data_IF_159649372581
#
_entry.id   IF_159649372581
#
_cell.length_a   1.000
_cell.length_b   1.000
_cell.length_c   1.000
_cell.angle_alpha   90.00
_cell.angle_beta   90.00
_cell.angle_gamma   90.00
#
_symmetry.space_group_name_H-M   'P 1'
#
loop_
_entity.id
_entity.type
_entity.pdbx_description
1 polymer ?
#
# COMPACT_ATOMS: atom_id res chain seq x y z
N UNK A 1 -5.79 3.49 7.19
CA UNK A 1 -5.66 2.10 7.26
C UNK A 1 -5.37 2.08 8.96
N UNK A 2 -4.40 3.12 9.75
CA UNK A 2 -4.48 2.16 10.95
C UNK A 2 -5.85 2.51 12.16
N UNK A 3 -6.74 3.54 11.26
CA UNK A 3 -7.71 3.82 12.33
C UNK A 3 -8.83 2.38 11.67
N UNK A 4 -9.44 2.25 10.77
CA UNK A 4 -10.12 1.35 10.54
C UNK A 4 -9.68 -0.38 10.79
N UNK A 5 -7.95 -0.35 10.88
CA UNK A 5 -7.83 -1.89 11.47
C UNK A 5 -7.23 -1.93 12.31
N UNK A 6 -7.13 -0.84 13.59
CA UNK A 6 -7.70 -0.70 14.86
C UNK A 6 -9.01 -1.31 15.56
N UNK A 7 -9.76 -0.74 14.70
CA UNK A 7 -11.78 -0.94 14.74
C UNK A 7 -12.08 -2.10 14.09
N UNK A 8 -12.27 -2.71 13.42
CA UNK A 8 -12.17 -4.16 12.86
C UNK A 8 -11.51 -5.62 13.28
N UNK A 9 -10.02 -5.33 12.93
CA UNK A 9 -9.22 -6.28 13.42
C UNK A 9 -9.12 -6.54 15.31
N UNK A 10 -9.29 -5.82 16.36
CA UNK A 10 -9.18 -5.35 17.77
C UNK A 10 -7.40 -6.20 17.96
N UNK A 11 -6.95 -5.78 17.51
CA UNK A 11 -5.12 -5.96 17.64
C UNK A 11 -4.93 -4.73 18.46
N UNK A 12 -3.94 -5.06 19.32
CA UNK A 12 -3.55 -3.81 20.73
C UNK A 12 -2.66 -3.11 19.97
N UNK A 13 -1.79 -3.47 18.74
CA UNK A 13 -1.02 -2.62 18.44
C UNK A 13 -0.74 -2.66 16.73
N UNK A 14 -1.08 -1.66 16.39
CA UNK A 14 -0.80 -0.85 14.56
C UNK A 14 0.43 -0.23 14.59
N UNK A 15 0.84 -0.70 13.80
CA UNK A 15 2.15 0.61 13.27
C UNK A 15 2.39 1.28 11.46
N UNK A 16 2.40 1.96 11.02
CA UNK A 16 2.81 2.23 10.04
C UNK A 16 4.01 2.39 10.01
N UNK A 17 4.80 2.25 8.63
CA UNK A 17 6.38 2.63 8.36
C UNK A 17 6.30 2.49 6.91
N UNK A 18 6.83 4.01 6.31
CA UNK A 18 7.34 4.07 5.17
C UNK A 18 8.40 4.34 5.19
N UNK A 19 9.57 3.54 4.36
CA UNK A 19 10.54 3.80 3.93
C UNK A 19 10.84 5.17 2.90
N UNK A 20 11.90 5.77 3.09
CA UNK A 20 12.03 6.23 1.73
C UNK A 20 14.22 6.63 1.66
N UNK A 21 14.41 6.50 0.44
CA UNK A 21 15.50 6.50 -0.19
C UNK A 21 16.34 7.67 0.21
N UNK A 22 17.92 7.60 0.97
CA UNK A 22 18.49 8.87 1.41
C UNK A 22 18.69 9.67 0.96
N UNK A 23 18.76 10.11 -0.84
CA UNK A 23 18.57 10.98 -1.27
C UNK A 23 17.10 11.70 -1.23
N UNK A 24 16.00 11.09 -0.94
CA UNK A 24 14.95 11.76 -1.28
C UNK A 24 15.28 12.65 0.48
N UNK A 25 15.31 12.00 1.43
CA UNK A 25 15.73 12.20 2.88
C UNK A 25 16.14 13.55 2.70
N UNK A 26 17.46 13.73 2.21
CA UNK A 26 18.39 14.67 2.27
C UNK A 26 17.54 16.04 1.15
N UNK A 27 16.75 15.65 0.04
CA UNK A 27 16.61 16.79 -0.77
C UNK A 27 15.25 17.60 0.13
N UNK A 28 14.15 16.43 0.79
CA UNK A 28 13.13 17.01 1.65
C UNK A 28 13.87 17.67 2.86
N UNK A 29 15.15 17.30 3.65
CA UNK A 29 15.28 18.27 5.08
C UNK A 29 15.68 19.78 4.26
N UNK A 30 16.56 19.63 3.46
CA UNK A 30 16.46 21.05 2.86
C UNK A 30 15.63 21.47 2.37
N UNK A 31 14.37 21.61 1.68
CA UNK A 31 13.37 22.21 0.89
C UNK A 31 12.69 22.22 2.44
N UNK A 32 13.11 21.76 3.33
CA UNK A 32 12.02 21.90 4.86
C UNK A 32 12.97 22.79 5.61
N UNK A 33 14.10 22.99 6.36
CA UNK A 33 15.20 23.76 6.51
C UNK A 33 15.24 25.22 5.82
N UNK A 34 15.01 25.21 4.46
CA UNK A 34 14.86 26.50 3.98
C UNK A 34 13.46 27.24 3.75
N UNK A 35 12.79 26.25 4.71
CA UNK A 35 11.34 26.78 4.70
C UNK A 35 10.28 27.14 3.49
N UNK A 36 10.89 26.35 2.58
CA UNK A 36 10.19 26.10 1.30
C UNK A 36 9.28 25.22 1.17
N UNK A 37 8.94 24.25 2.09
CA UNK A 37 7.51 23.39 2.11
C UNK A 37 6.54 24.57 3.57
N UNK A 38 6.36 25.29 3.28
CA UNK A 38 5.70 26.38 4.20
C UNK A 38 4.58 26.91 3.39
N UNK A 39 2.97 27.00 3.67
CA UNK A 39 1.83 27.23 2.74
C UNK A 39 1.58 28.36 3.61
N UNK A 40 2.61 29.46 4.52
CA UNK A 40 2.07 30.87 4.93
C UNK A 40 3.39 31.65 3.74
N UNK A 41 2.44 32.54 3.53
CA UNK A 41 2.87 33.47 2.71
C UNK A 41 4.28 34.11 3.22
N UNK A 42 5.22 34.72 2.09
CA UNK A 42 6.20 35.34 2.23
C UNK A 42 6.55 36.73 1.10
N UNK A 43 7.09 37.58 2.09
CA UNK A 43 7.12 38.85 0.83
C UNK A 43 8.49 38.80 0.24
N UNK A 44 8.40 38.83 -1.21
CA UNK A 44 10.05 39.05 -1.77
C UNK A 44 10.63 39.99 -1.54
N UNK A 45 11.64 40.65 -1.64
CA UNK A 45 12.61 41.93 -1.90
C UNK A 45 12.12 43.00 -2.93
N UNK A 46 11.00 42.26 -3.98
CA UNK A 46 10.59 42.88 -5.35
C UNK A 46 9.45 43.15 -4.72
N UNK A 47 8.49 43.09 -3.66
CA UNK A 47 7.48 43.16 -2.60
C UNK A 47 6.27 42.38 -3.06
N UNK A 48 6.49 41.22 -4.02
CA UNK A 48 5.63 40.23 -4.41
C UNK A 48 5.20 39.45 -2.84
N UNK A 49 3.99 38.86 -3.17
CA UNK A 49 3.37 37.23 -1.74
C UNK A 49 3.96 36.41 -2.70
N UNK A 50 4.57 35.59 -2.21
CA UNK A 50 4.33 34.08 -2.43
C UNK A 50 4.26 33.17 -1.85
N UNK A 51 3.44 32.04 -2.26
CA UNK A 51 3.25 30.24 -0.94
C UNK A 51 4.80 29.98 -1.58
N UNK A 52 5.52 29.66 -0.22
CA UNK A 52 6.82 28.90 -0.83
C UNK A 52 6.27 27.57 -1.19
N UNK A 53 5.61 26.99 -0.78
CA UNK A 53 5.35 25.39 -1.54
C UNK A 53 4.35 25.43 -2.41
N UNK A 54 3.59 26.37 -3.11
CA UNK A 54 3.12 26.64 -4.60
C UNK A 54 4.04 26.79 -5.60
N UNK A 55 5.27 27.48 -4.87
CA UNK A 55 6.83 27.38 -5.79
C UNK A 55 6.83 26.21 -6.01
N UNK A 56 8.06 25.19 -5.31
CA UNK A 56 7.80 24.25 -5.58
C UNK A 56 7.33 23.65 -6.53
N UNK A 57 5.80 22.96 -5.90
CA UNK A 57 5.10 22.29 -6.87
C UNK A 57 5.01 23.08 -8.14
N UNK A 58 5.15 23.81 -8.29
CA UNK A 58 4.99 24.77 -9.99
C UNK A 58 6.29 24.11 -10.50
N UNK A 59 7.40 24.27 -9.82
CA UNK A 59 8.97 23.68 -10.41
C UNK A 59 9.20 22.11 -10.25
N UNK A 60 8.43 21.15 -9.76
CA UNK A 60 8.35 19.69 -9.75
C UNK A 60 8.14 19.45 -11.09
N UNK A 61 9.00 18.47 -11.47
CA UNK A 61 8.97 17.69 -12.59
C UNK A 61 7.53 16.78 -12.16
N UNK A 62 7.07 16.43 -13.95
CA UNK A 62 5.61 15.80 -13.66
C UNK A 62 6.28 14.37 -13.34
N UNK A 63 5.63 13.73 -12.40
CA UNK A 63 5.94 12.68 -11.65
C UNK A 63 6.15 11.23 -13.05
N UNK A 64 5.05 11.05 -14.03
CA UNK A 64 5.38 10.58 -15.08
C UNK A 64 6.43 10.67 -16.06
N UNK A 65 7.14 11.82 -15.82
CA UNK A 65 8.37 12.21 -16.38
C UNK A 65 9.33 11.27 -16.14
N UNK A 66 9.52 10.93 -14.35
CA UNK A 66 10.55 10.13 -13.71
C UNK A 66 10.63 8.69 -13.83
N UNK A 67 9.47 8.05 -14.20
CA UNK A 67 9.29 6.65 -14.58
C UNK A 67 10.09 6.19 -15.90
N UNK A 68 10.77 7.00 -16.49
CA UNK A 68 11.91 6.18 -17.56
C UNK A 68 13.53 6.12 -16.94
N UNK A 69 13.79 4.61 -16.58
CA UNK A 69 15.18 4.26 -15.95
C UNK A 69 15.20 4.66 -15.03
N UNK A 70 14.08 4.60 -14.05
CA UNK A 70 14.05 4.44 -12.48
C UNK A 70 13.96 3.43 -12.05
N UNK A 71 15.53 2.81 -10.92
CA UNK A 71 15.57 1.54 -11.20
C UNK A 71 15.21 1.14 -9.23
N UNK A 72 15.54 0.09 -8.95
CA UNK A 72 15.17 -0.34 -7.52
C UNK A 72 13.59 -0.91 -7.53
N UNK A 73 13.19 -1.48 -6.06
CA UNK A 73 12.02 -1.92 -6.03
C UNK A 73 11.28 -1.78 -4.72
N UNK A 74 9.96 -1.76 -5.09
CA UNK A 74 8.97 -1.43 -4.08
C UNK A 74 8.77 -2.76 -3.27
N UNK A 75 8.76 -2.48 -2.18
CA UNK A 75 8.28 -3.60 -1.42
C UNK A 75 7.21 -3.10 -0.50
N UNK A 76 5.59 -4.03 -0.35
CA UNK A 76 4.82 -3.32 0.47
C UNK A 76 4.28 -4.79 1.39
N UNK A 77 3.78 -4.30 2.87
CA UNK A 77 3.41 -6.39 3.11
C UNK A 77 3.23 -5.64 4.52
N UNK A 78 2.64 -6.31 5.62
CA UNK A 78 2.41 -6.48 6.30
C UNK A 78 3.19 -7.65 7.52
N UNK A 79 3.76 -6.99 8.08
CA UNK A 79 4.31 -7.48 9.84
C UNK A 79 3.59 -7.83 10.88
N UNK A 80 3.18 -9.33 10.68
CA UNK A 80 2.03 -9.85 11.83
C UNK A 80 2.99 -10.36 12.59
N UNK A 81 3.01 -9.75 14.56
CA UNK A 81 3.81 -10.98 15.27
C UNK A 81 2.75 -11.11 16.62
N UNK A 82 2.87 -12.17 16.87
CA UNK A 82 1.65 -12.23 17.69
C UNK A 82 1.95 -13.80 18.39
N UNK A 83 1.28 -15.01 18.85
CA UNK A 83 1.30 -15.69 19.53
C UNK A 83 -0.07 -16.86 19.10
N UNK A 84 0.82 -17.94 18.44
CA UNK A 84 0.36 -19.41 17.64
C UNK A 84 0.62 -20.76 18.64
N UNK A 85 -0.82 -21.30 18.74
CA UNK A 85 -0.31 -22.26 19.77
C UNK A 85 0.49 -22.25 20.67
N UNK A 86 0.46 -21.72 21.86
CA UNK A 86 1.17 -21.26 22.92
C UNK A 86 2.89 -20.35 22.49
N UNK A 87 3.06 -20.07 21.33
CA UNK A 87 4.09 -20.15 20.71
C UNK A 87 4.43 -18.72 19.98
N UNK A 88 5.35 -17.92 20.65
CA UNK A 88 5.79 -16.39 19.63
C UNK A 88 5.67 -16.79 18.08
N UNK A 89 5.04 -16.13 17.12
CA UNK A 89 5.05 -16.19 15.58
C UNK A 89 5.10 -14.97 14.96
N UNK A 90 6.30 -14.78 14.01
CA UNK A 90 6.34 -13.48 13.34
C UNK A 90 5.85 -13.99 12.19
N UNK A 91 5.22 -13.36 11.27
CA UNK A 91 4.63 -13.11 9.87
C UNK A 91 4.86 -11.98 8.63
N UNK A 92 5.45 -12.61 7.63
CA UNK A 92 5.49 -11.12 6.87
C UNK A 92 4.92 -11.54 5.54
N UNK A 93 3.95 -10.95 5.58
CA UNK A 93 3.00 -11.16 3.94
C UNK A 93 2.93 -9.81 3.38
N UNK A 94 3.82 -9.59 2.43
CA UNK A 94 4.78 -8.84 1.40
C UNK A 94 4.65 -9.14 -0.14
N UNK A 95 4.23 -8.20 -1.18
CA UNK A 95 4.63 -8.01 -2.21
C UNK A 95 5.87 -7.34 -2.96
N UNK A 96 6.64 -7.54 -3.43
CA UNK A 96 7.95 -6.93 -4.19
C UNK A 96 8.14 -6.57 -5.94
N UNK A 97 8.04 -4.92 -6.20
CA UNK A 97 7.61 -4.66 -7.50
C UNK A 97 8.89 -3.92 -8.03
N UNK A 98 9.52 -4.52 -9.07
CA UNK A 98 10.35 -4.21 -9.39
C UNK A 98 9.95 -2.84 -10.42
N UNK A 99 10.76 -1.61 -10.52
CA UNK A 99 10.70 -0.45 -11.07
C UNK A 99 10.81 -0.51 -13.00
N UNK A 100 12.06 -1.48 -13.25
CA UNK A 100 12.00 -1.74 -14.97
C UNK A 100 11.23 -2.67 -15.32
N UNK A 101 10.82 -4.14 -14.86
CA UNK A 101 9.89 -4.65 -15.06
C UNK A 101 8.79 -4.17 -15.57
N UNK A 102 8.13 -3.15 -14.16
CA UNK A 102 6.84 -2.70 -14.18
C UNK A 102 6.98 -1.46 -15.25
N UNK A 103 7.96 -0.98 -15.32
CA UNK A 103 8.11 0.20 -16.56
C UNK A 103 8.05 -0.76 -18.45
N UNK A 104 8.65 -1.54 -18.09
CA UNK A 104 8.56 -2.51 -19.20
C UNK A 104 7.34 -3.01 -19.74
N UNK A 105 6.34 -2.94 -18.72
CA UNK A 105 5.68 -3.60 -18.82
C UNK A 105 4.16 -2.90 -19.16
N UNK A 106 4.14 -1.58 -18.45
CA UNK A 106 2.85 -0.98 -18.40
C UNK A 106 3.14 0.44 -18.68
N UNK A 107 4.44 0.64 -18.94
CA UNK A 107 4.84 2.07 -18.73
C UNK A 107 4.53 3.11 -17.87
N UNK A 108 4.95 2.53 -16.36
CA UNK A 108 4.68 3.19 -15.31
C UNK A 108 5.65 2.68 -14.18
N UNK A 109 5.84 3.43 -12.91
CA UNK A 109 6.46 3.16 -11.98
C UNK A 109 6.00 1.79 -10.87
N UNK A 110 6.60 0.88 -10.45
CA UNK A 110 6.24 0.15 -9.43
C UNK A 110 5.39 0.42 -8.46
N UNK A 111 5.54 1.77 -8.36
CA UNK A 111 4.62 2.37 -7.06
C UNK A 111 3.00 2.14 -7.88
N UNK A 112 2.98 2.81 -8.85
CA UNK A 112 1.61 3.05 -9.67
C UNK A 112 1.11 1.56 -10.15
N UNK A 113 1.98 0.86 -10.32
CA UNK A 113 1.78 -0.71 -10.08
C UNK A 113 1.14 -1.62 -9.02
N UNK A 114 1.59 -1.01 -7.94
CA UNK A 114 1.50 -1.82 -6.46
C UNK A 114 0.12 -1.07 -6.12
N UNK A 115 0.04 -0.21 -6.87
CA UNK A 115 -1.92 1.14 -6.35
C UNK A 115 -2.84 0.29 -7.12
N UNK A 116 -2.67 0.35 -8.66
CA UNK A 116 -3.59 -0.30 -9.96
C UNK A 116 -3.97 -1.03 -9.85
N UNK A 117 -3.09 -2.36 -9.37
CA UNK A 117 -3.36 -3.92 -9.67
C UNK A 117 -4.47 -3.95 -8.59
N UNK A 118 -3.91 -3.62 -6.94
CA UNK A 118 -5.13 -4.05 -5.98
C UNK A 118 -6.72 -3.38 -6.40
N UNK A 119 -6.33 -2.21 -6.89
CA UNK A 119 -7.86 -1.02 -6.68
C UNK A 119 -8.85 -2.13 -7.77
N UNK A 120 -7.80 -2.68 -9.09
CA UNK A 120 -8.44 -3.61 -10.53
C UNK A 120 -8.88 -4.82 -9.63
N UNK A 121 -8.53 -5.37 -9.51
CA UNK A 121 -8.33 -6.89 -8.43
C UNK A 121 -9.61 -6.61 -7.58
N UNK A 122 -10.24 -5.71 -6.99
CA UNK A 122 -10.93 -5.58 -6.06
C UNK A 122 -12.51 -5.28 -7.00
N UNK A 123 -12.14 -4.57 -7.96
CA UNK A 123 -13.52 -4.18 -8.48
C UNK A 123 -13.83 -5.54 -9.37
N UNK A 124 -12.74 -5.97 -10.15
CA UNK A 124 -13.19 -7.36 -10.13
C UNK A 124 -13.89 -8.43 -9.98
N UNK A 125 -13.43 -8.19 -8.41
CA UNK A 125 -14.54 -9.53 -7.33
C UNK A 125 -15.51 -8.82 -7.07
N UNK A 126 -15.63 -7.63 -6.96
CA UNK A 126 -16.98 -6.99 -6.62
C UNK A 126 -17.91 -7.27 -8.25
N UNK A 127 -17.31 -6.67 -9.10
CA UNK A 127 -18.32 -6.87 -10.47
C UNK A 127 -18.73 -8.33 -10.87
N UNK A 128 -18.03 -9.45 -10.52
CA UNK A 128 -18.10 -10.93 -10.56
C UNK A 128 -19.08 -11.55 -9.38
N UNK A 129 -19.76 -10.72 -8.23
CA UNK A 129 -19.96 -10.85 -7.38
C UNK A 129 -19.63 -12.06 -6.25
N UNK A 130 -18.38 -12.46 -6.34
CA UNK A 130 -17.02 -12.91 -5.60
C UNK A 130 -17.18 -12.39 -3.95
N UNK A 131 -16.76 -10.82 -4.18
CA UNK A 131 -17.18 -9.82 -3.05
C UNK A 131 -18.57 -9.50 -3.08
N UNK A 132 -19.64 -9.79 -2.23
CA UNK A 132 -20.57 -9.50 -2.35
C UNK A 132 -20.70 -7.87 -1.39
N UNK A 133 -20.79 -7.09 -1.77
CA UNK A 133 -21.01 -5.78 -0.95
C UNK A 133 -22.28 -4.84 -1.45
N UNK A 134 -23.20 -4.46 -0.75
CA UNK A 134 -23.85 -3.33 -0.65
C UNK A 134 -23.84 -2.07 -0.52
N UNK A 135 -22.08 -2.33 0.43
CA UNK A 135 -22.19 -0.43 1.06
C UNK A 135 -20.92 -0.67 0.99
N UNK A 136 -20.74 0.26 1.41
CA UNK A 136 -18.67 0.75 1.36
C UNK A 136 -18.77 0.31 2.62
N UNK A 137 -17.55 -0.84 2.61
CA UNK A 137 -16.75 -1.14 3.37
C UNK A 137 -15.22 -1.16 3.25
N UNK A 138 -14.33 -1.81 5.02
CA UNK A 138 -13.15 -1.65 4.60
C UNK A 138 -12.62 -2.87 4.00
N UNK A 139 -11.07 -3.08 3.26
CA UNK A 139 -10.91 -4.47 2.51
C UNK A 139 -10.66 -5.78 3.78
N UNK A 140 -10.05 -5.11 4.81
CA UNK A 140 -9.79 -5.81 6.00
C UNK A 140 -11.39 -6.71 6.60
N UNK A 141 -12.03 -6.21 6.27
CA UNK A 141 -13.23 -6.92 6.65
C UNK A 141 -14.24 -8.33 5.65
N UNK A 142 -13.20 -8.04 4.17
CA UNK A 142 -13.85 -9.42 3.12
C UNK A 142 -12.44 -10.64 3.05
N UNK A 143 -12.59 -11.54 2.81
CA UNK A 143 -12.37 -12.71 2.56
C UNK A 143 -10.85 -12.22 1.71
N UNK A 144 -9.62 -12.09 2.10
CA UNK A 144 -8.42 -12.06 1.44
C UNK A 144 -7.97 -12.87 0.37
N UNK A 145 -8.77 -14.44 0.37
CA UNK A 145 -8.04 -15.08 -0.60
C UNK A 145 -8.23 -15.28 -2.01
N UNK A 146 -9.28 -14.79 -2.77
CA UNK A 146 -9.98 -14.74 -3.83
C UNK A 146 -8.76 -13.57 -4.28
N UNK A 147 -8.56 -12.60 -3.41
CA UNK A 147 -7.92 -11.14 -3.92
C UNK A 147 -6.41 -11.42 -4.27
N UNK A 148 -5.76 -12.53 -3.08
CA UNK A 148 -4.06 -12.76 -3.16
C UNK A 148 -4.11 -13.74 -4.40
N UNK A 149 -5.23 -14.61 -4.82
CA UNK A 149 -5.13 -15.21 -5.56
C UNK A 149 -5.40 -14.17 -7.15
N UNK A 150 -5.74 -13.25 -7.20
CA UNK A 150 -6.35 -12.75 -8.45
C UNK A 150 -5.20 -11.87 -8.45
N UNK A 151 -4.49 -10.62 -7.50
CA UNK A 151 -3.26 -10.17 -7.73
C UNK A 151 -2.44 -10.99 -8.58
N UNK A 152 -2.09 -12.58 -8.03
CA UNK A 152 -0.99 -12.97 -8.31
C UNK A 152 -0.69 -13.56 -9.86
N UNK A 153 -2.34 -13.89 -9.95
CA UNK A 153 -2.27 -13.88 -11.84
C UNK A 153 -2.17 -12.52 -12.56
N UNK A 154 -2.53 -11.66 -11.78
CA UNK A 154 -2.57 -10.45 -12.23
C UNK A 154 -0.65 -9.67 -12.21
N UNK A 155 0.04 -10.60 -12.05
CA UNK A 155 1.76 -10.28 -11.78
C UNK A 155 1.96 -10.02 -10.53
N UNK A 156 1.14 -9.14 -9.65
CA UNK A 156 1.37 -8.88 -8.41
C UNK A 156 1.45 -9.84 -7.53
N UNK A 157 2.17 -10.62 -7.22
CA UNK A 157 2.95 -12.03 -6.46
C UNK A 157 2.96 -11.34 -5.25
N UNK A 158 1.94 -11.79 -4.12
CA UNK A 158 1.96 -12.23 -3.10
C UNK A 158 3.19 -13.22 -2.03
N UNK A 159 3.53 -12.77 -1.06
CA UNK A 159 4.89 -13.76 -0.75
C UNK A 159 5.01 -13.88 0.89
N UNK A 160 4.78 -14.56 1.57
CA UNK A 160 4.65 -14.84 2.55
C UNK A 160 6.42 -15.48 3.65
N UNK A 161 6.90 -15.12 4.52
CA UNK A 161 8.06 -15.28 5.08
C UNK A 161 7.76 -15.12 6.49
N UNK A 162 7.38 -16.80 7.40
CA UNK A 162 7.73 -16.88 8.69
C UNK A 162 8.88 -18.11 8.77
N UNK A 163 8.52 -18.88 9.92
CA UNK A 163 9.85 -19.71 10.29
C UNK A 163 10.09 -20.99 9.62
N UNK A 164 9.24 -21.46 8.86
CA UNK A 164 9.23 -22.25 7.66
C UNK A 164 9.87 -21.97 6.35
N UNK A 165 10.28 -20.42 6.22
CA UNK A 165 11.06 -19.54 4.89
C UNK A 165 10.07 -18.85 4.20
N UNK A 166 10.52 -18.42 3.16
CA UNK A 166 9.96 -17.22 2.30
C UNK A 166 9.67 -17.83 1.08
N UNK A 167 8.56 -17.79 0.43
CA UNK A 167 7.90 -18.34 -0.41
C UNK A 167 6.27 -17.55 -0.57
N UNK A 168 6.32 -18.30 -2.05
CA UNK A 168 5.18 -17.67 -2.59
C UNK A 168 3.77 -17.92 -1.83
N UNK A 169 3.21 -17.12 -1.06
CA UNK A 169 1.83 -16.93 -0.77
C UNK A 169 0.15 -18.35 -1.46
N UNK A 170 -0.05 -19.26 -1.46
CA UNK A 170 -0.49 -19.32 -2.47
C UNK A 170 -1.96 -19.79 -1.70
N UNK A 171 -3.07 -18.97 -2.42
CA UNK A 171 -4.20 -18.86 -1.30
C UNK A 171 -5.09 -20.16 -1.22
N UNK A 172 -5.23 -20.82 -0.08
CA UNK A 172 -6.11 -21.69 0.21
C UNK A 172 -6.99 -22.18 -0.63
N UNK A 173 -7.24 -23.60 -1.15
CA UNK A 173 -8.89 -23.52 -1.88
C UNK A 173 -9.82 -23.11 -0.73
N UNK A 174 -10.85 -22.86 -1.63
CA UNK A 174 -11.54 -21.87 -1.26
C UNK A 174 -12.20 -22.68 -0.07
N UNK A 175 -12.34 -21.90 1.06
CA UNK A 175 -13.30 -22.73 2.24
C UNK A 175 -14.68 -22.44 1.87
N UNK A 176 -15.38 -23.66 1.77
CA UNK A 176 -16.49 -23.70 1.51
C UNK A 176 -17.53 -23.21 2.24
N UNK A 177 -18.82 -22.41 1.76
CA UNK A 177 -19.68 -21.22 2.48
C UNK A 177 -19.90 -21.80 4.22
N UNK A 178 -19.84 -23.32 4.30
CA UNK A 178 -20.29 -23.58 6.16
C UNK A 178 -18.98 -23.15 7.11
N UNK A 179 -17.62 -23.18 6.32
CA UNK A 179 -16.41 -21.84 7.19
C UNK A 179 -16.24 -20.87 7.52
N UNK A 180 -17.21 -19.79 6.53
CA UNK A 180 -17.27 -18.59 6.62
C UNK A 180 -17.28 -18.34 8.07
N UNK A 181 -16.67 -17.60 9.29
CA UNK A 181 -16.52 -16.70 10.27
C UNK A 181 -17.96 -15.60 10.25
N UNK A 182 -19.21 -15.96 11.19
CA UNK A 182 -20.39 -15.36 11.42
C UNK A 182 -19.97 -14.06 10.97
N UNK A 183 -20.68 -12.92 10.42
CA UNK A 183 -20.91 -11.54 10.46
C UNK A 183 -20.84 -11.32 11.46
N UNK A 184 -19.97 -10.13 12.21
CA UNK A 184 -21.00 -9.64 13.77
C UNK A 184 -21.74 -8.95 13.07
N UNK A 185 -23.22 -8.83 13.76
CA UNK A 185 -23.98 -7.79 13.10
C UNK A 185 -23.57 -6.54 14.50
N UNK A 186 -23.73 -5.76 13.23
CA UNK A 186 -23.67 -4.17 13.56
C UNK A 186 -24.87 -3.48 14.69
N UNK A 187 -24.85 -3.47 15.91
CA UNK A 187 -25.70 -2.71 16.42
C UNK A 187 -25.90 -1.66 16.31
N UNK A 188 -26.46 -0.99 15.44
CA UNK A 188 -27.17 0.39 15.39
C UNK A 188 -27.65 1.32 16.62
#
# INVERSE_FOLDING_TARGET
EIHSLSQNLGVPNIRFWMGFGEHYINVFTVLKNLGLLSEKPVRTARGVEVVPLEVVKAVLPDPASLAPGYTGKTCIGDLVKGVKNGQPEEVLIYNVCDHEVCFGEVGSQAISYTAGVPAVAAALLIANGTWDVAEMVNVEELDPQPFIALMNTMGLVTRIKDRDGDRLLDPAPQLSSAQRLPRRAHAR
#
